data_IF_413591191443
#
_entry.id   IF_413591191443
#
_cell.length_a   1.000
_cell.length_b   1.000
_cell.length_c   1.000
_cell.angle_alpha   90.00
_cell.angle_beta   90.00
_cell.angle_gamma   90.00
#
_symmetry.space_group_name_H-M   'P 1'
#
loop_
_entity.id
_entity.type
_entity.pdbx_description
1 polymer ?
#
# COMPACT_ATOMS: atom_id res chain seq x y z
N UNK A 1 29.01 -26.66 -44.25
CA UNK A 1 27.36 -26.72 -44.39
C UNK A 1 27.00 -27.18 -43.05
N UNK A 2 26.47 -26.51 -42.30
CA UNK A 2 25.11 -26.08 -41.72
C UNK A 2 24.51 -26.45 -40.35
N UNK A 3 24.45 -25.65 -39.46
CA UNK A 3 22.87 -25.99 -38.68
C UNK A 3 22.00 -25.96 -39.25
N UNK A 4 21.25 -26.60 -38.85
CA UNK A 4 20.17 -25.58 -37.34
C UNK A 4 20.10 -26.48 -36.52
N UNK A 5 19.30 -25.85 -35.24
CA UNK A 5 18.53 -24.91 -34.68
C UNK A 5 17.34 -25.61 -34.23
N UNK A 6 17.36 -25.51 -32.55
CA UNK A 6 16.39 -25.37 -31.60
C UNK A 6 16.22 -24.89 -30.76
N UNK A 7 15.64 -23.67 -30.26
CA UNK A 7 15.69 -22.69 -28.90
C UNK A 7 14.71 -23.51 -28.32
N UNK A 8 14.60 -23.43 -27.01
CA UNK A 8 14.06 -23.17 -25.70
C UNK A 8 13.86 -22.38 -24.96
N UNK A 9 12.88 -21.30 -24.53
CA UNK A 9 13.29 -20.24 -23.55
C UNK A 9 13.81 -21.00 -22.07
N UNK A 10 14.44 -19.71 -21.67
CA UNK A 10 14.93 -19.11 -20.69
C UNK A 10 13.90 -18.39 -19.67
N UNK A 11 13.54 -19.96 -18.85
CA UNK A 11 12.38 -19.21 -18.28
C UNK A 11 12.97 -18.66 -17.29
N UNK A 12 12.94 -17.03 -17.04
CA UNK A 12 13.35 -16.57 -15.74
C UNK A 12 12.79 -17.16 -14.43
N UNK A 13 13.91 -18.01 -13.39
CA UNK A 13 13.88 -18.50 -12.32
C UNK A 13 13.63 -17.74 -11.61
N UNK A 14 12.56 -16.82 -10.98
CA UNK A 14 12.02 -15.41 -9.78
C UNK A 14 12.14 -16.58 -8.43
N UNK A 15 13.38 -16.66 -8.15
CA UNK A 15 13.04 -17.29 -6.29
C UNK A 15 12.94 -16.36 -5.45
N UNK A 16 11.69 -16.77 -5.02
CA UNK A 16 10.75 -16.35 -3.71
C UNK A 16 11.59 -16.40 -2.77
N UNK A 17 12.26 -15.13 -2.17
CA UNK A 17 12.47 -15.25 -1.05
C UNK A 17 11.43 -14.77 0.04
N UNK A 18 10.79 -16.36 0.83
CA UNK A 18 9.64 -15.59 2.12
C UNK A 18 10.94 -15.38 2.97
N UNK A 19 11.65 -14.14 3.14
CA UNK A 19 11.80 -13.47 4.03
C UNK A 19 11.52 -12.27 4.71
N UNK A 20 11.51 -12.76 5.77
CA UNK A 20 10.04 -12.01 6.81
C UNK A 20 10.69 -10.20 7.14
N UNK A 21 9.98 -9.63 5.99
CA UNK A 21 10.76 -8.51 5.39
C UNK A 21 10.78 -7.04 6.80
N UNK A 22 11.22 -7.18 7.48
CA UNK A 22 11.32 -5.80 8.18
C UNK A 22 11.99 -4.56 7.04
N UNK A 23 12.63 -4.51 6.45
CA UNK A 23 12.70 -3.96 5.37
C UNK A 23 11.93 -3.21 5.09
N UNK A 24 10.53 -3.29 4.61
CA UNK A 24 9.29 -2.43 4.33
C UNK A 24 8.83 -1.85 5.20
N UNK A 25 9.08 -2.14 6.93
CA UNK A 25 8.81 -1.02 7.63
C UNK A 25 9.65 -0.13 8.24
N UNK A 26 10.89 -0.11 7.76
CA UNK A 26 12.06 0.80 7.43
C UNK A 26 11.63 1.97 6.78
N UNK A 27 11.75 1.47 5.52
CA UNK A 27 11.41 2.83 4.30
C UNK A 27 10.11 3.35 4.67
N UNK A 28 9.11 3.19 4.97
CA UNK A 28 8.02 3.75 5.33
C UNK A 28 7.98 4.50 6.50
N UNK A 29 8.91 4.18 7.67
CA UNK A 29 9.33 4.98 8.91
C UNK A 29 10.00 6.51 8.12
N UNK A 30 10.72 6.30 7.53
CA UNK A 30 11.98 6.79 6.88
C UNK A 30 10.62 8.17 6.47
N UNK A 31 10.03 7.94 4.93
CA UNK A 31 9.01 8.51 4.47
C UNK A 31 8.09 9.33 5.61
N UNK A 32 7.32 8.37 6.19
CA UNK A 32 6.36 8.91 7.37
C UNK A 32 7.56 10.15 8.24
N UNK A 33 8.52 9.98 8.49
CA UNK A 33 9.67 10.82 9.44
C UNK A 33 9.38 12.28 8.54
N UNK A 34 10.13 11.94 7.11
CA UNK A 34 10.06 12.66 6.23
C UNK A 34 8.88 14.06 5.95
N UNK A 35 7.73 13.28 6.10
CA UNK A 35 6.35 14.43 5.95
C UNK A 35 6.74 14.93 7.55
N UNK A 36 6.65 14.39 8.23
CA UNK A 36 6.34 15.01 9.70
C UNK A 36 7.31 16.09 10.20
N UNK A 37 8.48 16.04 9.46
CA UNK A 37 9.68 17.07 9.61
C UNK A 37 8.98 18.14 8.20
N UNK A 38 8.32 17.79 6.96
CA UNK A 38 7.60 19.11 6.51
C UNK A 38 6.79 20.25 7.04
N UNK A 39 5.90 19.39 7.58
CA UNK A 39 4.84 19.96 8.66
C UNK A 39 5.15 20.66 10.20
N UNK A 40 6.28 20.02 10.90
CA UNK A 40 6.98 21.29 11.60
C UNK A 40 7.71 22.56 11.48
N UNK A 41 7.65 22.50 10.01
CA UNK A 41 8.03 24.10 9.34
C UNK A 41 6.49 25.10 9.59
N UNK A 42 5.67 24.39 9.80
CA UNK A 42 4.20 25.47 9.52
C UNK A 42 3.44 25.34 10.52
N UNK A 43 3.99 26.07 11.67
CA UNK A 43 3.25 25.86 12.84
C UNK A 43 2.82 27.21 13.10
N UNK A 44 1.26 27.39 12.64
CA UNK A 44 -0.25 27.73 13.90
C UNK A 44 -1.24 27.09 13.21
N UNK A 45 -1.98 27.23 14.44
CA UNK A 45 -3.63 27.44 14.64
C UNK A 45 -3.90 25.47 14.12
N UNK A 46 -4.22 25.49 15.50
CA UNK A 46 -5.58 24.18 15.84
C UNK A 46 -5.42 23.60 14.53
N UNK A 47 -4.63 22.43 14.35
CA UNK A 47 -4.46 21.18 13.29
C UNK A 47 -5.62 20.40 13.50
N UNK A 48 -6.88 20.38 13.24
CA UNK A 48 -7.75 19.25 12.49
C UNK A 48 -6.54 18.41 11.44
N UNK A 49 -5.45 17.74 12.25
CA UNK A 49 -4.61 16.80 11.46
C UNK A 49 -5.19 16.30 10.20
N UNK A 50 -4.48 16.18 8.79
CA UNK A 50 -5.76 16.18 7.26
C UNK A 50 -6.24 14.69 7.90
N UNK A 51 -7.44 14.90 7.70
CA UNK A 51 -8.39 13.92 7.72
C UNK A 51 -8.14 12.71 6.17
N UNK A 52 -7.93 11.59 6.35
CA UNK A 52 -7.54 10.37 5.18
C UNK A 52 -8.61 10.82 4.23
N UNK A 53 -8.29 10.93 2.56
CA UNK A 53 -9.35 10.73 2.34
C UNK A 53 -10.07 9.35 1.70
N UNK A 54 -11.67 9.28 1.48
CA UNK A 54 -12.22 8.19 1.33
C UNK A 54 -11.85 6.52 0.03
N UNK A 55 -12.06 5.68 1.17
CA UNK A 55 -11.45 4.64 0.03
C UNK A 55 -12.48 4.42 -1.15
N UNK A 56 -12.56 4.46 -1.79
CA UNK A 56 -13.11 4.24 -3.28
C UNK A 56 -13.73 2.82 -3.44
N UNK A 57 -12.61 1.45 -3.55
CA UNK A 57 -12.60 -0.03 -3.21
C UNK A 57 -12.01 0.09 -4.66
N UNK A 58 -10.97 0.84 -5.09
CA UNK A 58 -9.86 0.71 -5.65
C UNK A 58 -8.42 -0.25 -5.52
N UNK A 59 -8.54 -1.38 -5.98
CA UNK A 59 -7.10 -2.24 -5.27
C UNK A 59 -5.82 -1.69 -4.93
N UNK A 60 -5.84 -0.45 -6.57
CA UNK A 60 -4.58 0.61 -6.68
C UNK A 60 -4.53 1.50 -5.40
N UNK A 61 -5.28 1.71 -4.55
CA UNK A 61 -5.65 3.04 -4.01
C UNK A 61 -5.28 2.52 -2.33
N UNK A 62 -5.62 1.07 -2.01
CA UNK A 62 -5.57 0.30 -1.35
C UNK A 62 -4.25 0.44 -0.14
N UNK A 63 -3.01 0.33 -0.39
CA UNK A 63 -1.64 0.65 0.21
C UNK A 63 -1.38 2.27 0.42
N UNK A 64 -2.11 3.52 -0.04
CA UNK A 64 -2.25 4.54 -0.21
C UNK A 64 -3.01 4.83 0.70
N UNK A 65 -4.24 4.57 0.94
CA UNK A 65 -5.09 5.11 2.07
C UNK A 65 -5.01 4.30 3.10
N UNK A 66 -4.23 2.96 3.10
CA UNK A 66 -3.65 2.70 4.49
C UNK A 66 -2.19 2.98 5.22
N UNK A 67 -1.53 3.99 4.23
CA UNK A 67 -0.19 4.91 4.75
C UNK A 67 -0.80 6.31 5.36
N UNK A 68 -1.87 6.66 4.91
CA UNK A 68 -2.57 8.11 4.98
C UNK A 68 -3.20 7.72 6.21
N UNK A 69 -4.11 6.74 6.38
CA UNK A 69 -4.85 6.18 7.53
C UNK A 69 -4.06 5.47 8.70
N UNK A 70 -2.64 4.86 8.81
CA UNK A 70 -1.43 4.84 9.93
C UNK A 70 -1.02 6.44 10.36
N UNK A 71 -0.89 7.17 9.30
CA UNK A 71 -0.28 8.40 9.52
C UNK A 71 -1.04 9.05 10.19
N UNK A 72 -2.16 9.15 9.98
CA UNK A 72 -3.45 9.79 10.29
C UNK A 72 -3.55 9.46 12.40
N UNK A 73 -3.13 7.87 12.47
CA UNK A 73 -3.45 7.41 13.47
C UNK A 73 -2.22 7.54 14.63
N UNK A 74 -0.85 7.89 13.60
CA UNK A 74 -0.19 8.38 14.91
C UNK A 74 0.25 9.90 14.88
N UNK A 75 -0.55 10.76 14.30
CA UNK A 75 -1.17 12.06 14.54
C UNK A 75 -2.36 12.37 15.24
N UNK A 76 -3.19 10.79 15.95
CA UNK A 76 -4.68 11.55 16.51
C UNK A 76 -4.80 10.39 17.45
N UNK A 77 -3.48 10.41 18.58
CA UNK A 77 -3.05 9.02 19.70
C UNK A 77 -5.08 9.18 20.01
N UNK A 78 -5.33 10.36 20.64
CA UNK A 78 -6.68 9.82 21.42
C UNK A 78 -8.00 9.32 20.43
N UNK A 79 -7.62 10.10 19.10
CA UNK A 79 -9.23 9.34 18.69
C UNK A 79 -9.10 7.75 18.12
N UNK A 80 -7.81 7.41 17.87
CA UNK A 80 -7.32 6.23 17.71
C UNK A 80 -6.15 5.17 18.31
N UNK A 81 -6.75 5.32 19.62
CA UNK A 81 -6.31 4.97 21.07
C UNK A 81 -6.61 3.60 21.26
N UNK A 82 -7.64 2.50 20.75
CA UNK A 82 -7.68 1.53 20.53
C UNK A 82 -8.46 0.73 19.65
N UNK A 83 -7.91 -0.61 19.34
CA UNK A 83 -7.99 -1.64 18.17
C UNK A 83 -9.52 -0.97 17.19
N UNK A 84 -10.49 -1.36 18.56
CA UNK A 84 -12.11 -1.17 18.06
C UNK A 84 -11.88 0.43 16.82
N UNK A 85 -11.64 1.45 18.04
CA UNK A 85 -11.64 2.56 16.70
C UNK A 85 -11.12 2.99 15.80
N UNK A 86 -9.77 2.04 15.74
CA UNK A 86 -9.07 2.22 14.50
C UNK A 86 -9.96 1.08 13.20
N UNK A 87 -10.58 0.23 14.10
CA UNK A 87 -11.48 -0.37 13.01
C UNK A 87 -12.35 0.31 12.18
N UNK A 88 -13.35 1.50 13.28
CA UNK A 88 -13.92 2.30 13.11
C UNK A 88 -14.06 3.37 12.04
N UNK A 89 -12.95 3.88 12.51
CA UNK A 89 -12.37 5.32 11.79
C UNK A 89 -12.25 4.48 10.06
N UNK A 90 -11.55 3.31 10.42
CA UNK A 90 -11.40 2.75 8.69
C UNK A 90 -12.61 2.46 7.79
N UNK A 91 -13.84 1.96 9.00
CA UNK A 91 -15.32 1.29 7.98
C UNK A 91 -15.79 2.64 7.69
N UNK A 92 -15.71 4.27 8.29
CA UNK A 92 -16.40 5.45 8.39
C UNK A 92 -15.87 5.60 7.02
N UNK A 93 -14.41 5.52 6.66
CA UNK A 93 -14.08 5.89 5.33
C UNK A 93 -14.01 5.07 4.19
N UNK A 94 -14.67 4.26 4.19
CA UNK A 94 -15.00 3.04 3.13
C UNK A 94 -16.62 3.29 2.63
N UNK A 95 -16.48 4.13 1.25
CA UNK A 95 -17.52 4.44 0.45
C UNK A 95 -16.95 4.07 -0.87
N UNK A 96 -18.27 4.23 -1.61
CA UNK A 96 -18.68 4.04 -3.19
C UNK A 96 -19.36 2.83 -3.04
N UNK A 97 -18.47 1.79 -4.23
CA UNK A 97 -19.47 0.37 -4.29
C UNK A 97 -18.82 -0.98 -3.38
N UNK A 98 -18.60 -0.41 -2.42
CA UNK A 98 -17.86 -0.90 -0.97
C UNK A 98 -19.01 -1.45 0.30
N UNK A 99 -20.05 -1.16 -0.53
CA UNK A 99 -21.04 -1.11 0.93
C UNK A 99 -21.18 -2.79 1.01
N UNK A 100 -21.59 -3.10 0.42
CA UNK A 100 -21.65 -5.19 1.23
C UNK A 100 -20.55 -5.38 2.31
N UNK A 101 -19.36 -4.83 1.81
CA UNK A 101 -18.32 -5.21 2.66
C UNK A 101 -18.39 -4.37 4.02
N UNK A 102 -18.47 -3.07 3.70
CA UNK A 102 -18.33 -2.19 5.15
C UNK A 102 -19.73 -2.47 5.96
N UNK A 103 -21.17 -2.97 5.11
CA UNK A 103 -22.12 -3.54 5.92
C UNK A 103 -21.67 -5.00 6.54
N UNK A 104 -21.01 -5.90 5.94
CA UNK A 104 -20.53 -7.20 6.72
C UNK A 104 -19.83 -6.83 7.97
N UNK A 105 -18.67 -6.24 7.78
CA UNK A 105 -17.76 -5.88 9.12
C UNK A 105 -17.97 -4.67 9.46
N UNK A 106 -19.11 -4.12 9.61
CA UNK A 106 -20.16 -3.40 11.28
C UNK A 106 -20.77 -4.23 11.60
N UNK A 107 -21.47 -5.46 10.62
CA UNK A 107 -21.98 -6.45 12.13
C UNK A 107 -21.44 -7.23 12.80
N UNK A 108 -20.19 -7.46 11.97
CA UNK A 108 -19.24 -8.41 13.00
C UNK A 108 -18.45 -7.35 13.70
N UNK A 109 -17.86 -6.30 13.75
CA UNK A 109 -17.76 -5.20 14.82
C UNK A 109 -18.93 -4.98 15.82
N UNK A 110 -20.14 -5.29 15.60
CA UNK A 110 -20.95 -4.90 16.30
C UNK A 110 -22.19 -5.84 16.10
N UNK A 111 -22.11 -7.60 16.82
CA UNK A 111 -23.10 -8.46 16.75
C UNK A 111 -24.50 -8.14 17.57
N UNK A 112 -25.79 -8.52 16.43
CA UNK A 112 -26.94 -8.15 17.41
C UNK A 112 -26.88 -9.33 18.14
N UNK A 113 -26.37 -10.56 18.07
CA UNK A 113 -26.82 -11.84 19.06
C UNK A 113 -25.93 -11.28 20.05
N UNK A 114 -26.21 -12.01 21.48
CA UNK A 114 -25.76 -11.71 22.82
C UNK A 114 -25.12 -13.52 22.76
N UNK A 115 -24.80 -13.81 21.71
CA UNK A 115 -23.80 -14.83 21.24
C UNK A 115 -22.59 -14.29 21.74
N UNK A 116 -21.94 -15.03 23.11
CA UNK A 116 -20.90 -14.66 23.56
C UNK A 116 -19.46 -14.86 23.01
N UNK A 117 -19.64 -16.01 22.01
CA UNK A 117 -18.44 -16.21 21.29
C UNK A 117 -18.44 -15.26 20.66
N UNK A 118 -19.36 -14.87 19.50
CA UNK A 118 -19.02 -13.86 18.26
C UNK A 118 -18.52 -12.80 18.72
N UNK A 119 -19.47 -12.14 20.10
CA UNK A 119 -19.16 -11.21 20.85
C UNK A 119 -17.46 -11.05 21.19
N UNK A 120 -17.10 -12.28 21.70
CA UNK A 120 -15.60 -12.13 22.16
C UNK A 120 -14.51 -12.59 20.89
N UNK A 121 -14.70 -12.88 19.93
CA UNK A 121 -14.52 -12.68 18.16
C UNK A 121 -14.08 -11.26 18.51
N UNK A 122 -14.81 -10.75 17.86
CA UNK A 122 -15.02 -9.70 17.36
C UNK A 122 -14.13 -8.34 18.51
N UNK A 123 -13.95 -8.41 19.96
CA UNK A 123 -13.87 -7.90 20.75
C UNK A 123 -12.20 -7.99 20.51
N UNK A 124 -11.91 -9.40 20.73
CA UNK A 124 -10.23 -10.19 20.61
C UNK A 124 -9.44 -9.30 19.39
N UNK A 125 -10.33 -9.88 18.30
CA UNK A 125 -9.44 -9.08 17.07
C UNK A 125 -8.91 -7.97 17.03
N UNK A 126 -7.58 -7.83 17.14
CA UNK A 126 -6.50 -6.92 16.99
C UNK A 126 -6.44 -5.86 15.53
N UNK A 127 -5.96 -4.55 15.49
CA UNK A 127 -5.93 -3.69 14.76
C UNK A 127 -5.52 -4.59 13.35
N UNK A 128 -3.97 -4.85 13.86
CA UNK A 128 -3.15 -5.61 12.73
C UNK A 128 -3.77 -7.30 11.85
N UNK A 129 -4.71 -7.80 12.32
CA UNK A 129 -6.00 -8.84 12.07
C UNK A 129 -6.42 -8.16 10.60
N UNK A 130 -7.79 -7.18 11.71
CA UNK A 130 -8.70 -6.57 10.78
C UNK A 130 -7.93 -6.14 9.38
N UNK A 131 -6.81 -5.32 9.61
CA UNK A 131 -5.94 -4.66 8.57
C UNK A 131 -5.65 -5.30 7.61
N UNK A 132 -5.57 -6.59 7.88
CA UNK A 132 -4.57 -7.61 7.10
C UNK A 132 -5.68 -8.11 6.10
N UNK A 133 -7.03 -8.65 6.92
CA UNK A 133 -8.20 -9.16 6.43
C UNK A 133 -8.87 -7.90 5.09
N UNK A 134 -8.74 -6.69 5.84
CA UNK A 134 -8.96 -5.17 4.35
C UNK A 134 -7.72 -5.78 3.46
N UNK A 135 -6.70 -5.80 3.37
CA UNK A 135 -5.62 -6.11 2.52
C UNK A 135 -5.93 -7.12 2.07
N UNK A 136 -6.56 -8.40 2.13
CA UNK A 136 -6.65 -9.41 1.55
C UNK A 136 -7.75 -9.38 0.33
N UNK A 137 -9.01 -8.33 0.85
CA UNK A 137 -10.13 -8.20 0.20
C UNK A 137 -9.67 -7.50 -1.16
N UNK A 138 -8.67 -6.21 -0.90
CA UNK A 138 -8.81 -4.75 -1.87
C UNK A 138 -7.70 -5.45 -2.61
N UNK A 139 -6.26 -6.46 -1.89
CA UNK A 139 -5.02 -6.97 -2.73
C UNK A 139 -5.67 -7.79 -4.03
N UNK A 140 -5.04 -6.95 -5.17
CA UNK A 140 -4.98 -8.02 -6.48
C UNK A 140 -5.37 -9.87 -6.47
N UNK A 141 -5.82 -10.79 -7.08
CA UNK A 141 -5.78 -12.00 -7.20
C UNK A 141 -4.55 -11.70 -7.68
N UNK A 142 -3.92 -11.52 -8.82
CA UNK A 142 -2.61 -11.66 -9.14
C UNK A 142 -1.76 -10.61 -8.59
N UNK A 143 -1.38 -9.82 -8.15
CA UNK A 143 -0.74 -9.11 -7.86
C UNK A 143 0.85 -8.41 -8.59
N UNK A 144 1.20 -9.73 -8.70
CA UNK A 144 2.51 -9.65 -9.43
C UNK A 144 2.39 -9.14 -10.85
N UNK A 145 1.45 -9.90 -11.57
CA UNK A 145 0.61 -9.21 -12.68
C UNK A 145 0.12 -7.80 -13.28
N UNK A 146 -0.15 -7.40 -11.98
CA UNK A 146 -0.90 -6.47 -12.01
C UNK A 146 0.54 -4.93 -11.61
N UNK A 147 0.98 -5.50 -10.96
CA UNK A 147 2.28 -4.82 -10.08
C UNK A 147 2.74 -4.70 -11.81
N UNK A 148 3.28 -5.45 -12.32
CA UNK A 148 4.30 -5.03 -13.52
C UNK A 148 2.91 -4.55 -14.51
N UNK A 149 2.44 -4.94 -14.92
CA UNK A 149 1.49 -3.57 -15.67
C UNK A 149 1.43 -2.45 -15.23
N UNK A 150 1.85 -2.17 -14.17
CA UNK A 150 1.51 -0.43 -13.67
C UNK A 150 2.81 -0.30 -13.66
N UNK A 151 3.86 -1.09 -13.59
CA UNK A 151 5.57 -0.79 -13.10
C UNK A 151 5.39 -0.64 -15.10
N UNK A 152 5.05 -1.13 -16.39
CA UNK A 152 5.16 -0.69 -17.60
C UNK A 152 4.30 0.43 -18.10
N UNK A 153 3.34 0.65 -17.34
CA UNK A 153 2.33 1.53 -17.96
C UNK A 153 3.00 2.98 -17.26
N UNK A 154 3.92 2.89 -16.06
CA UNK A 154 4.41 4.22 -15.52
C UNK A 154 5.44 5.10 -16.41
N UNK A 155 4.90 6.45 -16.16
CA UNK A 155 6.14 7.06 -17.45
C UNK A 155 5.84 8.36 -16.66
N UNK A 156 7.63 9.19 -16.67
CA UNK A 156 7.73 10.39 -16.31
C UNK A 156 6.58 11.33 -17.58
N UNK A 157 5.95 12.07 -16.87
CA UNK A 157 4.75 12.70 -17.78
C UNK A 157 5.27 14.25 -17.46
N UNK A 158 4.87 14.97 -16.18
CA UNK A 158 5.30 16.52 -16.31
C UNK A 158 6.20 17.07 -15.33
N UNK A 159 6.52 15.87 -14.49
CA UNK A 159 7.25 16.23 -13.15
C UNK A 159 8.02 14.64 -12.60
N UNK A 160 8.93 15.03 -12.78
CA UNK A 160 10.14 13.62 -11.62
C UNK A 160 9.66 13.05 -10.42
N UNK A 161 9.57 13.90 -9.43
CA UNK A 161 9.34 13.75 -8.40
C UNK A 161 7.34 13.23 -8.39
N UNK A 162 6.75 13.51 -9.04
CA UNK A 162 5.19 12.84 -9.18
C UNK A 162 6.36 11.35 -9.50
N UNK A 163 6.17 11.27 -10.95
CA UNK A 163 6.77 9.92 -11.40
C UNK A 163 7.84 8.95 -9.94
N UNK A 164 8.59 9.45 -9.44
CA UNK A 164 8.88 8.88 -8.44
C UNK A 164 8.05 8.83 -7.24
N UNK A 165 7.59 9.40 -6.52
CA UNK A 165 6.12 9.20 -5.55
C UNK A 165 5.04 8.02 -6.03
N UNK A 166 5.31 8.19 -7.39
CA UNK A 166 4.17 7.23 -7.99
C UNK A 166 4.34 5.67 -8.14
N UNK A 167 5.72 5.49 -8.32
CA UNK A 167 6.81 4.70 -8.30
C UNK A 167 7.01 4.12 -7.36
N UNK A 168 7.49 4.51 -6.28
CA UNK A 168 7.57 4.04 -5.01
C UNK A 168 6.39 3.36 -4.69
N UNK A 169 5.29 4.03 -4.43
CA UNK A 169 4.15 3.48 -4.14
C UNK A 169 3.52 2.02 -4.73
N UNK A 170 3.84 2.06 -5.94
CA UNK A 170 4.07 0.65 -6.84
C UNK A 170 4.63 -0.23 -5.96
N UNK A 171 6.10 0.07 -6.03
CA UNK A 171 6.63 -0.55 -5.34
C UNK A 171 6.85 -1.71 -3.93
N UNK A 172 5.97 -0.34 -2.67
CA UNK A 172 5.56 -1.10 -2.03
C UNK A 172 4.61 -2.31 -1.98
N UNK A 173 3.89 -2.30 -3.15
CA UNK A 173 2.58 -3.39 -3.54
C UNK A 173 3.17 -4.76 -3.90
N UNK A 174 4.66 -4.64 -3.69
CA UNK A 174 5.59 -5.46 -4.60
C UNK A 174 6.42 -6.25 -3.53
N UNK A 175 6.40 -7.24 -3.92
CA UNK A 175 7.85 -8.44 -3.64
C UNK A 175 8.92 -8.43 -4.47
N UNK A 176 9.24 -7.34 -5.12
CA UNK A 176 10.75 -7.72 -5.84
C UNK A 176 11.35 -7.06 -4.95
N UNK A 177 12.56 -7.07 -5.32
CA UNK A 177 13.60 -6.75 -4.73
C UNK A 177 14.22 -5.67 -5.16
N UNK A 178 15.33 -4.88 -5.03
CA UNK A 178 16.35 -3.75 -4.79
C UNK A 178 16.97 -3.59 -6.25
N UNK A 179 17.10 -4.72 -6.89
CA UNK A 179 17.85 -4.97 -8.04
C UNK A 179 16.78 -4.66 -9.41
N UNK A 180 15.70 -5.57 -8.82
CA UNK A 180 14.19 -5.46 -10.07
C UNK A 180 13.76 -4.28 -9.67
N UNK A 181 13.90 -3.74 -8.73
CA UNK A 181 13.20 -2.03 -9.06
C UNK A 181 13.44 -1.23 -9.12
N UNK A 182 15.40 -1.46 -9.21
CA UNK A 182 16.10 -0.49 -9.90
C UNK A 182 16.01 -0.45 -11.35
N UNK A 183 15.84 -1.91 -12.40
CA UNK A 183 16.01 -1.72 -13.32
C UNK A 183 14.65 -1.39 -14.32
N UNK A 184 13.37 -1.93 -13.35
CA UNK A 184 12.28 -1.65 -13.72
C UNK A 184 12.13 0.23 -13.62
N UNK A 185 12.56 1.24 -12.78
CA UNK A 185 12.77 2.46 -12.25
C UNK A 185 13.79 2.75 -13.77
N UNK A 186 14.69 2.66 -14.16
CA UNK A 186 15.63 3.17 -15.20
C UNK A 186 15.13 2.90 -16.34
N UNK A 187 14.05 1.67 -16.74
CA UNK A 187 13.73 1.19 -18.11
C UNK A 187 12.37 2.18 -18.44
N UNK A 188 12.13 3.05 -17.57
CA UNK A 188 10.80 3.59 -17.53
C UNK A 188 10.91 5.38 -17.20
N UNK A 189 12.32 5.68 -17.20
CA UNK A 189 12.47 6.94 -17.25
C UNK A 189 13.23 6.96 -19.09
N UNK A 190 12.62 8.37 -19.73
CA UNK A 190 13.19 9.15 -20.77
C UNK A 190 14.63 8.51 -21.15
N UNK A 191 14.62 8.21 -22.50
CA UNK A 191 16.02 8.15 -22.80
C UNK A 191 17.33 9.19 -22.44
N UNK A 192 16.97 10.16 -22.58
CA UNK A 192 17.76 11.57 -22.40
C UNK A 192 18.36 10.86 -20.72
N UNK A 193 17.41 10.96 -19.85
CA UNK A 193 17.59 10.70 -18.48
C UNK A 193 18.34 9.51 -18.02
N UNK A 194 18.21 8.57 -18.88
CA UNK A 194 18.92 7.32 -19.13
C UNK A 194 20.56 7.26 -18.93
N UNK A 195 20.53 8.16 -20.40
CA UNK A 195 22.06 8.48 -20.74
C UNK A 195 23.29 9.58 -19.70
N UNK A 196 22.16 9.84 -19.27
CA UNK A 196 22.82 11.36 -17.60
C UNK A 196 22.83 10.51 -16.67
N UNK A 197 22.72 9.51 -16.22
CA UNK A 197 22.80 8.90 -14.89
C UNK A 197 23.56 7.38 -15.20
N UNK A 198 23.77 7.53 -16.70
CA UNK A 198 24.94 6.29 -16.54
C UNK A 198 26.43 6.82 -16.91
N UNK A 199 26.80 8.06 -16.53
CA UNK A 199 28.16 8.73 -16.14
C UNK A 199 28.46 8.73 -14.87
#
# INVERSE_FOLDING_TARGET
MTTPSGSAAAALDVKLKIEHDDTNKQWARTISMAILQTIDDKKDKASKGPTPDPFLGKQLDTCRFLLDLELYFAMNLIKANTDEKKKMILLSLIKGDTREWKIRETMRLFPEDDDSEKKKEAAEETWSSFKQRFQNEWQPVNVVREVQMKIEEIKIKDRADEYVNRFCLIAMDTKYDDEALTKFFRDRLPKSLQNKIML
#
